data_IF_686187834738
#
_entry.id   IF_686187834738
#
_cell.length_a   1.000
_cell.length_b   1.000
_cell.length_c   1.000
_cell.angle_alpha   90.00
_cell.angle_beta   90.00
_cell.angle_gamma   90.00
#
_symmetry.space_group_name_H-M   'P 1'
#
loop_
_entity.id
_entity.type
_entity.pdbx_description
1 polymer ?
#
# COMPACT_ATOMS: atom_id res chain seq x y z
N UNK A 1 -20.35 13.37 -0.09
CA UNK A 1 -19.07 13.82 -0.22
C UNK A 1 -18.26 12.32 -0.78
N UNK A 2 -17.34 13.18 -1.42
CA UNK A 2 -16.42 12.39 -2.33
C UNK A 2 -15.73 10.89 -1.37
N UNK A 3 -16.01 9.88 -1.69
CA UNK A 3 -15.00 8.61 -0.61
C UNK A 3 -13.90 8.53 -1.83
N UNK A 4 -13.17 9.63 -2.33
CA UNK A 4 -12.06 9.49 -3.49
C UNK A 4 -10.12 9.76 -2.86
N UNK A 5 -10.67 9.66 -0.92
CA UNK A 5 -9.15 10.02 -0.10
C UNK A 5 -8.74 8.95 0.62
N UNK A 6 -8.90 7.55 -0.40
CA UNK A 6 -8.17 6.37 -0.11
C UNK A 6 -7.58 5.34 -0.85
N UNK A 7 -6.39 4.95 -0.71
CA UNK A 7 -6.25 3.85 -1.66
C UNK A 7 -5.40 2.73 -0.66
N UNK A 8 -5.76 1.60 -1.48
CA UNK A 8 -5.84 0.48 -1.21
C UNK A 8 -3.84 0.02 -1.53
N UNK A 9 -3.50 -0.39 -0.37
CA UNK A 9 -1.78 -0.45 -0.41
C UNK A 9 -1.01 -1.00 -1.48
N UNK A 10 -0.31 -1.68 -2.32
CA UNK A 10 -0.01 -2.92 -3.16
C UNK A 10 0.55 -3.72 -2.18
N UNK A 11 0.01 -5.20 -1.73
CA UNK A 11 0.57 -6.04 -0.72
C UNK A 11 0.95 -7.22 -1.65
N UNK A 12 2.55 -7.53 -1.68
CA UNK A 12 2.93 -8.36 -2.03
C UNK A 12 2.62 -9.97 -1.52
N UNK A 13 2.47 -10.82 -2.36
CA UNK A 13 1.53 -11.54 -2.89
C UNK A 13 0.26 -11.87 -2.48
N UNK A 14 -0.51 -10.80 -1.97
CA UNK A 14 -1.81 -10.40 -1.44
C UNK A 14 -2.59 -9.94 -2.35
N UNK A 15 -2.33 -8.71 -2.64
CA UNK A 15 -3.35 -8.12 -3.48
C UNK A 15 -3.12 -8.51 -5.39
N UNK A 16 -4.53 -9.23 -6.00
CA UNK A 16 -4.51 -9.72 -6.80
C UNK A 16 -5.51 -9.49 -7.52
N UNK A 17 -5.97 -9.47 -8.29
CA UNK A 17 -7.17 -8.75 -9.45
C UNK A 17 -8.63 -8.68 -8.84
N UNK A 18 -8.99 -9.75 -7.92
CA UNK A 18 -10.08 -9.80 -6.76
C UNK A 18 -10.36 -8.83 -6.19
N UNK A 19 -9.08 -8.05 -5.37
CA UNK A 19 -9.02 -7.45 -4.46
C UNK A 19 -8.98 -6.14 -4.71
N UNK A 20 -8.18 -5.73 -6.06
CA UNK A 20 -8.25 -4.71 -6.37
C UNK A 20 -10.19 -3.99 -7.60
N UNK A 21 -10.12 -5.06 -8.15
CA UNK A 21 -11.72 -4.83 -8.85
C UNK A 21 -12.25 -4.48 -7.35
N UNK A 22 -12.25 -5.39 -6.33
CA UNK A 22 -13.10 -5.20 -5.18
C UNK A 22 -13.05 -3.67 -5.24
N UNK A 23 -11.94 -3.05 -4.50
CA UNK A 23 -11.60 -1.93 -3.87
C UNK A 23 -11.85 -0.61 -4.99
N UNK A 24 -11.71 -1.14 -5.87
CA UNK A 24 -12.15 -0.07 -7.30
C UNK A 24 -13.82 0.03 -7.67
N UNK A 25 -14.79 -1.00 -7.38
CA UNK A 25 -16.00 -0.99 -7.19
C UNK A 25 -16.16 -0.38 -5.98
N UNK A 26 -15.72 -0.66 -4.63
CA UNK A 26 -15.81 0.46 -3.22
C UNK A 26 -15.79 1.44 -3.88
N UNK A 27 -14.87 2.31 -4.67
CA UNK A 27 -14.98 4.02 -5.09
C UNK A 27 -13.41 4.17 -4.29
N UNK A 28 -12.75 2.92 -4.09
CA UNK A 28 -11.57 3.53 -3.55
C UNK A 28 -10.28 2.78 -4.62
N UNK A 29 -9.36 3.73 -4.30
CA UNK A 29 -8.21 3.47 -5.30
C UNK A 29 -7.46 1.72 -5.15
N UNK A 30 -7.52 0.84 -5.85
CA UNK A 30 -7.37 -0.86 -5.63
C UNK A 30 -5.74 -0.31 -6.29
N UNK A 31 -4.53 -1.23 -5.52
CA UNK A 31 -3.32 -1.42 -6.21
C UNK A 31 -2.69 -2.92 -6.09
N UNK A 32 -2.14 -3.32 -7.08
CA UNK A 32 -1.31 -4.54 -6.71
C UNK A 32 0.24 -4.50 -7.31
N UNK A 33 1.23 -4.98 -6.91
CA UNK A 33 2.68 -5.22 -7.26
C UNK A 33 2.50 -5.92 -8.78
N UNK A 34 2.96 -5.23 -9.43
CA UNK A 34 3.31 -6.18 -10.91
C UNK A 34 4.42 -7.37 -10.97
N UNK A 35 5.12 -7.12 -9.85
CA UNK A 35 5.66 -8.68 -9.34
C UNK A 35 4.83 -9.72 -8.77
N UNK A 36 3.50 -9.86 -8.23
CA UNK A 36 2.63 -10.83 -7.87
C UNK A 36 2.39 -11.30 -9.73
N UNK A 37 2.12 -10.69 -10.70
CA UNK A 37 1.69 -11.66 -11.63
C UNK A 37 3.15 -12.41 -12.17
N UNK A 38 2.73 -14.03 -11.85
CA UNK A 38 4.20 -14.13 -12.21
C UNK A 38 2.98 -15.63 -13.10
N UNK A 39 4.28 -15.74 -14.26
CA UNK A 39 5.15 -15.66 -15.13
C UNK A 39 4.62 -13.92 -15.52
N UNK A 40 5.58 -13.20 -16.08
CA UNK A 40 5.22 -12.18 -16.80
C UNK A 40 4.40 -11.74 -17.05
N UNK A 41 4.01 -12.26 -18.31
CA UNK A 41 2.78 -12.37 -19.40
C UNK A 41 1.28 -11.86 -18.60
N UNK A 42 1.44 -12.48 -17.41
CA UNK A 42 0.03 -12.64 -16.90
C UNK A 42 -0.42 -11.55 -16.13
N UNK A 43 0.72 -10.24 -16.14
CA UNK A 43 0.70 -8.77 -16.02
C UNK A 43 -0.03 -8.25 -17.13
N UNK A 44 -0.50 -8.36 -18.01
CA UNK A 44 -1.38 -8.18 -19.16
C UNK A 44 -2.44 -8.74 -19.19
N UNK A 45 -2.74 -10.13 -18.32
CA UNK A 45 -3.95 -10.74 -18.34
C UNK A 45 -4.60 -10.06 -17.03
N UNK A 46 -3.87 -9.68 -16.04
CA UNK A 46 -4.37 -8.98 -14.44
C UNK A 46 -4.81 -7.78 -15.08
N UNK A 47 -4.62 -6.75 -15.69
CA UNK A 47 -4.38 -5.76 -16.09
C UNK A 47 -6.25 -5.61 -16.90
N UNK A 48 -6.12 -6.30 -18.19
CA UNK A 48 -7.01 -6.73 -18.97
C UNK A 48 -8.43 -7.09 -18.35
N UNK A 49 -8.12 -8.22 -17.40
CA UNK A 49 -9.18 -8.25 -16.38
C UNK A 49 -9.80 -7.55 -15.81
N UNK A 50 -8.78 -6.22 -14.93
CA UNK A 50 -9.47 -5.50 -14.21
C UNK A 50 -10.19 -4.12 -15.08
N UNK A 51 -9.92 -4.04 -15.72
CA UNK A 51 -10.42 -2.98 -17.09
C UNK A 51 -11.46 -3.80 -17.50
N UNK A 52 -11.97 -4.45 -17.72
CA UNK A 52 -13.16 -5.54 -18.11
C UNK A 52 -13.68 -5.62 -17.38
N UNK A 53 -13.65 -6.26 -16.03
CA UNK A 53 -15.16 -6.02 -14.98
C UNK A 53 -15.36 -4.37 -14.68
N UNK A 54 -14.00 -3.66 -14.34
CA UNK A 54 -14.26 -2.64 -14.14
C UNK A 54 -15.49 -1.69 -14.76
N UNK A 55 -15.52 -1.94 -16.53
CA UNK A 55 -16.19 -1.38 -17.33
C UNK A 55 -17.29 -1.45 -17.28
N UNK A 56 -17.58 -3.17 -17.18
CA UNK A 56 -18.74 -3.59 -17.25
C UNK A 56 -19.42 -3.67 -15.95
N UNK A 57 -19.04 -3.18 -14.77
CA UNK A 57 -19.31 -3.18 -13.64
C UNK A 57 -20.40 -1.39 -13.42
N UNK A 58 -19.32 -0.37 -14.61
CA UNK A 58 -19.88 0.61 -14.43
C UNK A 58 -20.65 0.83 -15.29
N UNK A 59 -20.57 -0.09 -16.60
CA UNK A 59 -22.20 0.06 -17.52
C UNK A 59 -23.29 -0.06 -16.60
N UNK A 60 -23.12 -1.45 -15.62
CA UNK A 60 -24.26 -1.73 -15.12
C UNK A 60 -24.90 -1.16 -14.25
N UNK A 61 -24.12 -0.01 -13.41
CA UNK A 61 -24.30 0.57 -12.42
C UNK A 61 -23.89 2.58 -12.68
N UNK A 62 -24.17 3.23 -13.61
CA UNK A 62 -24.11 3.87 -13.85
C UNK A 62 -23.63 4.94 -12.85
N UNK A 63 -24.50 5.43 -11.20
CA UNK A 63 -23.75 6.26 -10.72
C UNK A 63 -22.85 5.58 -9.75
N UNK A 64 -22.63 4.26 -10.04
CA UNK A 64 -21.56 3.62 -9.07
C UNK A 64 -20.19 4.71 -9.22
N UNK A 65 -19.60 5.07 -8.32
CA UNK A 65 -18.13 6.34 -8.19
C UNK A 65 -17.31 4.81 -8.19
N UNK A 66 -16.98 4.05 -9.33
CA UNK A 66 -15.71 3.36 -9.99
C UNK A 66 -14.53 4.19 -9.39
N UNK A 67 -13.71 3.48 -8.77
CA UNK A 67 -12.28 4.30 -8.46
C UNK A 67 -11.31 3.97 -9.90
N UNK A 68 -10.24 4.27 -10.30
CA UNK A 68 -9.21 3.80 -10.95
C UNK A 68 -7.83 3.16 -10.42
N UNK A 69 -7.72 2.18 -10.95
CA UNK A 69 -6.82 1.05 -10.36
C UNK A 69 -5.04 1.54 -10.52
N UNK A 70 -4.32 1.10 -9.72
CA UNK A 70 -2.84 1.32 -9.47
C UNK A 70 -1.71 0.02 -9.66
N UNK A 71 -0.97 0.03 -10.55
CA UNK A 71 0.38 -0.86 -10.55
C UNK A 71 1.30 -0.50 -9.60
N UNK A 72 1.94 -0.85 -8.79
CA UNK A 72 3.38 -0.66 -8.49
C UNK A 72 4.70 -1.67 -8.86
N UNK A 73 5.13 -0.35 -9.13
CA UNK A 73 6.65 -0.97 -9.76
C UNK A 73 8.14 -0.95 -8.80
N UNK A 74 8.80 -1.93 -8.70
CA UNK A 74 9.66 -2.07 -8.25
C UNK A 74 10.93 -1.40 -8.22
N UNK A 75 11.21 -0.09 -8.31
CA UNK A 75 12.41 0.82 -9.04
C UNK A 75 13.97 0.16 -8.03
N UNK A 76 14.21 -1.21 -8.46
CA UNK A 76 15.55 -1.71 -7.85
C UNK A 76 16.82 -2.38 -8.78
N UNK A 77 18.18 -2.26 -9.03
CA UNK A 77 18.81 -2.58 -10.28
C UNK A 77 18.40 -4.61 -9.36
N UNK A 78 18.12 -5.07 -8.93
CA UNK A 78 18.30 -6.32 -8.85
C UNK A 78 16.05 -6.62 -9.67
N UNK A 79 15.32 -5.80 -9.63
CA UNK A 79 14.25 -6.17 -10.73
C UNK A 79 14.51 -5.79 -12.42
N UNK A 80 14.48 -7.30 -12.36
CA UNK A 80 15.36 -7.43 -13.98
C UNK A 80 14.02 -7.44 -14.88
N UNK A 81 12.44 -7.13 -14.62
CA UNK A 81 11.25 -7.00 -15.15
C UNK A 81 10.93 -5.52 -15.27
N UNK A 82 11.52 -4.52 -14.51
CA UNK A 82 10.61 -3.01 -14.55
C UNK A 82 10.36 -2.71 -15.81
N UNK A 83 11.13 -2.52 -16.67
CA UNK A 83 10.89 -2.23 -18.00
C UNK A 83 10.04 -3.03 -19.18
N UNK A 84 10.19 -4.41 -18.98
CA UNK A 84 9.17 -4.79 -19.85
C UNK A 84 7.68 -4.83 -18.74
N UNK A 85 8.03 -4.75 -17.31
CA UNK A 85 6.65 -4.71 -16.70
C UNK A 85 5.87 -3.11 -17.19
N UNK A 86 6.78 -2.46 -17.53
CA UNK A 86 6.13 -0.83 -17.68
C UNK A 86 5.90 -0.72 -18.90
N UNK A 87 6.56 -1.17 -20.48
CA UNK A 87 6.01 -2.01 -21.67
C UNK A 87 4.41 -2.04 -21.31
N UNK A 88 3.70 -2.72 -20.23
CA UNK A 88 2.82 -3.50 -20.77
C UNK A 88 2.13 -2.44 -20.33
N UNK A 89 2.26 -1.60 -18.92
CA UNK A 89 1.96 -0.38 -18.59
C UNK A 89 1.35 0.12 -19.04
N UNK A 90 2.16 0.96 -20.22
CA UNK A 90 1.79 1.62 -21.23
C UNK A 90 1.35 1.44 -22.39
N UNK A 91 1.10 0.20 -22.65
CA UNK A 91 0.04 -0.49 -23.73
C UNK A 91 -1.17 -0.48 -22.99
N UNK A 92 -1.44 -0.59 -21.81
CA UNK A 92 -2.92 -0.24 -21.06
C UNK A 92 -3.05 0.49 -20.93
N UNK A 93 -2.27 2.02 -20.82
CA UNK A 93 -2.40 3.34 -20.05
C UNK A 93 -2.87 2.92 -18.67
N UNK A 94 -2.25 2.61 -17.83
CA UNK A 94 -2.51 2.19 -16.30
C UNK A 94 -2.92 3.21 -15.55
N UNK A 95 -4.09 4.15 -15.13
CA UNK A 95 -4.13 5.45 -14.74
C UNK A 95 -2.94 6.08 -13.67
N UNK A 96 -2.45 4.76 -12.75
CA UNK A 96 -1.44 5.43 -11.75
C UNK A 96 -0.72 3.95 -11.87
N UNK A 97 0.58 4.83 -11.62
CA UNK A 97 2.23 3.88 -10.83
C UNK A 97 1.97 4.15 -9.70
N UNK A 98 2.82 3.27 -8.96
CA UNK A 98 3.25 3.42 -7.71
C UNK A 98 4.18 3.43 -8.17
N UNK A 99 5.44 3.41 -6.88
CA UNK A 99 7.24 3.60 -7.36
C UNK A 99 7.59 3.51 -5.77
N UNK A 100 8.41 2.49 -5.68
CA UNK A 100 9.18 2.47 -4.54
C UNK A 100 10.77 1.96 -5.35
N UNK A 101 11.32 2.88 -3.54
CA UNK A 101 13.19 2.60 -3.10
C UNK A 101 13.86 3.33 -3.93
N UNK A 102 14.24 3.36 -5.37
CA UNK A 102 15.24 4.39 -5.96
C UNK A 102 14.28 5.24 -7.10
N UNK A 103 14.96 7.13 -6.90
CA UNK A 103 14.10 7.54 -7.72
C UNK A 103 13.57 6.95 -9.06
N UNK A 104 12.47 7.29 -9.60
CA UNK A 104 12.03 6.43 -10.15
C UNK A 104 11.69 7.00 -11.83
N UNK A 105 13.03 8.00 -12.11
CA UNK A 105 13.09 8.51 -13.76
C UNK A 105 12.94 8.06 -15.04
N UNK A 106 12.75 6.91 -15.62
CA UNK A 106 12.84 5.45 -16.21
C UNK A 106 11.05 5.92 -16.39
N UNK A 107 10.24 5.06 -15.65
CA UNK A 107 8.91 5.13 -15.04
C UNK A 107 8.10 6.02 -14.69
N UNK A 108 9.07 7.35 -14.60
CA UNK A 108 7.97 8.83 -14.71
C UNK A 108 8.05 9.42 -16.38
N UNK A 109 9.01 8.85 -16.87
CA UNK A 109 8.65 9.51 -18.05
C UNK A 109 8.02 9.09 -19.12
N UNK A 110 8.02 7.36 -18.82
CA UNK A 110 6.83 6.30 -19.37
C UNK A 110 5.12 6.59 -18.76
N UNK A 111 5.44 6.42 -18.19
CA UNK A 111 3.92 7.10 -17.42
C UNK A 111 3.38 8.35 -17.99
N UNK A 112 4.11 9.58 -17.76
CA UNK A 112 3.54 10.63 -18.28
C UNK A 112 3.04 10.34 -20.16
N UNK A 113 4.05 10.13 -20.46
CA UNK A 113 3.80 9.60 -21.67
C UNK A 113 2.69 9.50 -22.62
N UNK A 114 1.30 8.86 -21.32
CA UNK A 114 0.53 8.54 -21.99
C UNK A 114 -0.87 9.16 -21.20
N UNK A 115 -0.21 10.05 -20.17
CA UNK A 115 -0.71 10.61 -19.21
C UNK A 115 -1.25 10.31 -17.88
N UNK A 116 -0.93 9.25 -17.66
CA UNK A 116 -0.41 8.39 -16.41
C UNK A 116 0.34 9.00 -15.00
N UNK A 117 -0.39 8.58 -13.94
CA UNK A 117 0.32 9.66 -13.07
C UNK A 117 1.59 8.41 -12.00
N UNK A 118 2.55 8.76 -11.27
CA UNK A 118 3.01 8.56 -10.70
C UNK A 118 3.19 9.14 -9.08
N UNK A 119 3.18 7.91 -8.37
CA UNK A 119 3.21 8.29 -7.14
C UNK A 119 4.51 7.66 -6.49
N UNK A 120 5.03 7.91 -5.72
CA UNK A 120 6.44 7.77 -5.03
C UNK A 120 6.32 7.00 -3.14
N UNK A 121 7.15 6.05 -3.00
CA UNK A 121 6.90 6.10 -1.06
C UNK A 121 8.27 6.55 -0.94
N UNK A 122 7.96 7.19 -0.38
CA UNK A 122 9.22 7.59 0.63
C UNK A 122 9.13 7.55 2.13
N UNK A 123 10.28 7.72 2.69
CA UNK A 123 10.03 7.32 3.99
C UNK A 123 10.63 8.81 5.19
N UNK A 124 11.30 9.51 4.68
CA UNK A 124 12.25 11.31 4.68
C UNK A 124 11.89 11.88 3.56
N UNK A 125 12.37 13.21 4.25
CA UNK A 125 11.96 14.53 3.18
C UNK A 125 13.44 14.43 2.16
N UNK A 126 14.48 14.39 2.47
CA UNK A 126 15.47 13.83 1.59
C UNK A 126 14.95 13.25 0.22
N UNK A 127 14.11 11.63 0.57
CA UNK A 127 13.83 10.88 -0.04
C UNK A 127 12.61 11.72 -1.18
N UNK A 128 11.75 12.79 -0.38
CA UNK A 128 11.00 13.05 -0.76
C UNK A 128 11.17 14.16 -2.03
N UNK A 129 12.20 14.63 -1.56
CA UNK A 129 13.01 15.88 -2.49
C UNK A 129 13.40 15.06 -3.40
N UNK A 130 14.32 14.07 -3.49
CA UNK A 130 14.69 13.32 -4.89
C UNK A 130 13.82 12.96 -5.41
N UNK A 131 12.40 12.67 -5.32
CA UNK A 131 10.95 12.00 -5.81
C UNK A 131 11.10 13.31 -6.92
N UNK A 132 10.29 14.05 -5.96
CA UNK A 132 9.69 15.15 -6.42
C UNK A 132 10.97 15.87 -7.40
N UNK A 133 12.34 15.89 -7.79
CA UNK A 133 13.39 16.57 -8.87
C UNK A 133 12.88 15.55 -9.99
N UNK A 134 12.37 14.12 -9.72
CA UNK A 134 12.06 12.87 -10.96
C UNK A 134 11.01 13.51 -11.41
N UNK A 135 10.05 14.40 -10.99
CA UNK A 135 9.04 15.05 -11.83
C UNK A 135 7.66 13.99 -11.05
N UNK A 136 7.44 13.45 -10.22
CA UNK A 136 6.38 12.24 -9.49
C UNK A 136 5.21 13.32 -9.27
N UNK A 137 4.15 13.03 -9.36
CA UNK A 137 2.71 13.47 -9.25
C UNK A 137 2.06 13.52 -7.93
N UNK A 138 2.91 12.20 -6.82
CA UNK A 138 2.71 12.41 -5.72
C UNK A 138 3.60 11.80 -4.99
N UNK A 139 3.88 11.96 -3.46
CA UNK A 139 4.62 11.39 -2.51
C UNK A 139 3.32 10.25 -1.53
N UNK A 140 3.91 9.23 -1.50
CA UNK A 140 3.67 8.62 -0.36
C UNK A 140 4.73 8.46 0.79
N UNK A 141 3.70 9.06 1.75
CA UNK A 141 4.85 9.20 3.19
C UNK A 141 4.74 7.99 3.82
N UNK A 142 5.62 6.99 3.76
CA UNK A 142 5.62 5.71 4.79
C UNK A 142 6.31 5.93 6.01
N UNK A 143 5.24 6.35 7.13
CA UNK A 143 5.86 6.67 8.64
C UNK A 143 5.93 5.55 9.12
N UNK A 144 6.17 5.14 10.04
CA UNK A 144 6.14 4.88 11.62
C UNK A 144 4.90 4.24 11.33
N UNK A 145 5.10 3.02 11.93
CA UNK A 145 3.92 1.93 11.99
C UNK A 145 3.29 1.84 10.48
N UNK A 146 4.02 1.71 9.55
CA UNK A 146 3.43 0.95 8.04
C UNK A 146 3.82 -0.44 8.13
N UNK A 147 3.30 -1.22 7.66
CA UNK A 147 3.28 -2.98 7.56
C UNK A 147 4.37 -3.17 6.19
N UNK A 148 5.13 -3.64 6.75
CA UNK A 148 6.05 -4.42 5.33
C UNK A 148 7.42 -3.18 5.56
N UNK A 149 8.12 -2.73 4.51
CA UNK A 149 9.20 -1.84 4.56
C UNK A 149 8.37 -0.07 4.81
N UNK A 150 9.51 0.44 5.69
CA UNK A 150 8.76 1.32 6.46
C UNK A 150 9.97 2.61 7.09
N UNK A 151 9.30 3.68 7.25
CA UNK A 151 10.17 4.70 7.69
C UNK A 151 10.06 4.79 9.53
N UNK A 152 10.65 5.52 9.58
CA UNK A 152 10.73 5.50 10.98
C UNK A 152 9.67 7.07 11.83
N UNK A 153 10.02 7.83 10.65
CA UNK A 153 9.47 9.33 11.08
C UNK A 153 7.77 9.05 11.82
N UNK A 154 7.59 9.73 12.25
CA UNK A 154 5.83 10.12 13.04
C UNK A 154 5.29 10.74 11.72
N UNK A 155 4.16 10.54 11.64
CA UNK A 155 3.38 11.49 10.25
C UNK A 155 3.10 12.72 10.74
N UNK A 156 2.46 12.95 12.29
CA UNK A 156 2.66 14.80 12.36
C UNK A 156 3.95 15.67 11.95
N UNK A 157 5.44 14.82 11.91
CA UNK A 157 6.31 15.64 11.57
C UNK A 157 6.08 15.14 9.60
N UNK A 158 6.09 14.09 9.69
CA UNK A 158 6.54 14.48 8.07
C UNK A 158 5.79 14.65 7.15
N UNK A 159 4.49 14.77 7.38
CA UNK A 159 3.53 15.10 6.71
C UNK A 159 3.74 16.65 6.75
N UNK A 160 3.83 17.61 7.35
CA UNK A 160 3.72 18.95 7.75
C UNK A 160 5.21 19.27 7.37
N UNK A 161 6.09 18.71 7.50
CA UNK A 161 7.16 19.16 6.50
C UNK A 161 7.83 19.37 5.34
N UNK A 162 7.10 18.31 4.69
CA UNK A 162 6.68 18.00 3.34
C UNK A 162 5.30 18.99 2.52
N UNK A 163 4.28 19.03 3.10
CA UNK A 163 3.31 20.33 2.90
C UNK A 163 4.37 21.62 2.92
N UNK A 164 5.50 21.95 3.63
CA UNK A 164 5.78 23.35 3.40
C UNK A 164 6.73 23.95 1.45
N UNK A 165 6.67 22.66 1.04
CA UNK A 165 7.19 22.44 -0.10
C UNK A 165 6.91 22.10 -1.24
N UNK A 166 5.86 20.78 -1.56
CA UNK A 166 5.45 20.33 -2.05
C UNK A 166 3.98 20.37 -2.54
N UNK A 167 3.71 20.83 -3.83
CA UNK A 167 2.45 20.88 -3.86
C UNK A 167 1.67 19.89 -4.51
N UNK A 168 2.49 18.78 -5.54
CA UNK A 168 1.79 17.57 -5.59
C UNK A 168 0.94 16.83 -4.22
N UNK A 169 0.56 15.76 -4.89
CA UNK A 169 -0.74 15.21 -3.87
C UNK A 169 0.42 14.26 -2.50
N UNK A 170 -0.14 14.59 -2.04
CA UNK A 170 0.57 13.75 -0.27
C UNK A 170 -0.81 12.92 0.15
N UNK A 171 0.33 11.81 0.25
CA UNK A 171 -0.21 10.03 0.42
C UNK A 171 0.28 9.71 2.13
N UNK A 172 -0.47 9.76 2.84
CA UNK A 172 -0.21 9.55 3.81
C UNK A 172 -0.18 7.89 4.64
N UNK A 173 0.44 6.94 4.81
CA UNK A 173 1.15 5.64 4.79
C UNK A 173 1.71 5.40 6.55
N UNK A 174 0.81 4.69 7.07
CA UNK A 174 1.08 4.51 8.52
C UNK A 174 0.56 4.16 9.47
N UNK A 175 -0.47 2.94 10.26
CA UNK A 175 -1.28 2.73 11.38
C UNK A 175 -2.75 3.46 11.18
N UNK A 176 -3.08 2.98 9.51
CA UNK A 176 -4.14 3.48 9.05
C UNK A 176 -4.83 2.02 8.69
N UNK A 177 -6.14 2.11 9.58
CA UNK A 177 -6.81 1.00 9.85
C UNK A 177 -8.15 1.33 9.41
N UNK A 178 -8.75 2.34 9.99
CA UNK A 178 -10.08 2.90 10.42
C UNK A 178 -10.28 3.62 9.53
N UNK A 179 -11.83 4.71 10.00
CA UNK A 179 -12.54 5.68 9.90
C UNK A 179 -11.93 6.70 10.21
N UNK A 180 -11.44 6.94 11.70
CA UNK A 180 -10.87 7.41 12.68
C UNK A 180 -9.28 7.79 12.26
N UNK A 181 -8.73 7.10 11.55
CA UNK A 181 -6.94 7.13 11.50
C UNK A 181 -7.56 8.21 10.15
N UNK A 182 -8.26 7.64 8.77
CA UNK A 182 -8.66 8.25 7.54
C UNK A 182 -8.80 9.59 8.40
N UNK A 183 -9.74 10.17 9.17
CA UNK A 183 -9.92 11.73 9.17
C UNK A 183 -9.12 12.11 10.11
N UNK A 184 -7.94 11.59 10.91
CA UNK A 184 -6.76 11.81 11.24
C UNK A 184 -5.17 12.44 10.06
N UNK A 185 -5.42 11.57 8.96
CA UNK A 185 -4.57 11.40 8.33
C UNK A 185 -4.76 12.89 6.92
N UNK A 186 -6.12 13.17 7.00
CA UNK A 186 -6.93 14.38 5.89
C UNK A 186 -7.17 15.73 6.73
N UNK A 187 -7.07 15.41 8.23
CA UNK A 187 -7.10 16.64 9.11
C UNK A 187 -5.21 17.03 9.43
N UNK A 188 -4.22 16.56 8.67
CA UNK A 188 -3.08 16.44 9.08
C UNK A 188 -2.48 17.20 7.82
N UNK A 189 -3.54 17.31 6.90
CA UNK A 189 -2.81 17.74 5.53
C UNK A 189 -2.79 16.29 4.60
N UNK A 190 -2.88 15.24 4.27
CA UNK A 190 -2.77 14.40 3.66
C UNK A 190 -3.86 14.56 2.91
N UNK A 191 -4.19 14.48 1.18
CA UNK A 191 -5.06 13.94 0.40
C UNK A 191 -5.45 13.16 0.03
N UNK A 192 -4.82 11.65 0.49
CA UNK A 192 -5.05 10.54 0.82
C UNK A 192 -4.68 9.77 1.84
N UNK A 193 -5.57 9.00 2.02
CA UNK A 193 -4.96 7.87 3.55
C UNK A 193 -4.63 6.07 2.85
N UNK A 194 -3.51 6.05 2.99
CA UNK A 194 -3.10 4.48 2.39
C UNK A 194 -3.31 3.53 3.00
N UNK A 195 -3.98 2.73 3.14
CA UNK A 195 -4.15 1.40 3.55
C UNK A 195 -3.73 -0.14 3.11
N UNK A 196 -3.09 -0.39 3.88
CA UNK A 196 -2.63 -2.24 3.97
C UNK A 196 -2.94 -3.48 4.35
N UNK A 197 -2.49 -3.26 5.74
CA UNK A 197 -2.86 -4.20 7.05
C UNK A 197 -4.05 -4.75 6.83
N UNK A 198 -5.48 -3.94 6.63
CA UNK A 198 -6.47 -3.79 6.98
C UNK A 198 -7.01 -4.52 5.85
N UNK A 199 -6.69 -4.29 4.66
CA UNK A 199 -7.28 -5.40 3.15
C UNK A 199 -6.48 -6.60 3.13
N UNK A 200 -5.16 -6.59 4.04
CA UNK A 200 -5.06 -8.44 4.43
C UNK A 200 -6.19 -8.86 4.60
N UNK A 201 -6.98 -8.28 5.69
CA UNK A 201 -8.18 -9.20 6.63
C UNK A 201 -9.34 -8.74 5.75
N UNK A 202 -9.26 -9.49 4.69
CA UNK A 202 -10.96 -9.22 3.47
C UNK A 202 -11.11 -10.57 2.89
N UNK A 203 -12.18 -10.84 1.98
CA UNK A 203 -12.26 -11.65 1.38
C UNK A 203 -11.46 -12.49 0.37
N UNK A 204 -11.52 -10.87 -0.32
CA UNK A 204 -11.10 -10.54 -1.83
C UNK A 204 -9.66 -10.88 -1.54
N UNK A 205 -8.87 -10.67 -0.18
CA UNK A 205 -7.28 -10.41 -0.63
C UNK A 205 -6.52 -12.01 -0.77
N UNK A 206 -5.71 -12.28 -1.05
CA UNK A 206 -5.28 -13.85 -1.62
C UNK A 206 -3.89 -13.81 -0.80
N UNK A 207 -4.73 -13.67 0.74
CA UNK A 207 -3.80 -13.83 1.79
C UNK A 207 -4.13 -15.21 2.56
N UNK A 208 -3.40 -15.97 3.10
CA UNK A 208 -3.61 -17.62 4.07
C UNK A 208 -4.38 -17.35 5.12
N UNK A 209 -5.71 -18.10 5.57
CA UNK A 209 -6.33 -17.64 6.56
C UNK A 209 -5.44 -17.56 7.86
N UNK A 210 -4.63 -18.70 8.35
CA UNK A 210 -3.43 -18.13 9.32
C UNK A 210 -2.89 -16.93 9.64
N UNK A 211 -2.67 -16.19 8.72
CA UNK A 211 -2.26 -15.07 8.58
C UNK A 211 -3.60 -13.77 8.57
N UNK A 212 -4.75 -14.09 8.05
CA UNK A 212 -6.13 -13.25 8.31
C UNK A 212 -6.39 -13.77 9.61
N UNK A 213 -6.28 -14.85 10.62
CA UNK A 213 -6.61 -15.15 12.02
C UNK A 213 -5.59 -14.35 12.65
N UNK A 214 -4.21 -14.66 12.46
CA UNK A 214 -3.26 -13.73 12.88
C UNK A 214 -3.43 -12.56 13.43
N UNK A 215 -3.58 -11.60 12.13
CA UNK A 215 -4.21 -10.15 12.29
C UNK A 215 -5.40 -9.60 12.97
N UNK A 216 -6.37 -10.40 13.43
CA UNK A 216 -7.44 -10.05 14.06
C UNK A 216 -7.25 -10.74 15.92
N UNK A 217 -6.15 -11.59 15.83
CA UNK A 217 -5.64 -11.84 17.26
C UNK A 217 -4.35 -11.23 17.94
N UNK A 218 -4.01 -10.46 17.20
CA UNK A 218 -2.58 -9.34 17.71
C UNK A 218 -3.07 -7.75 18.04
N UNK A 219 -2.04 -7.31 18.40
CA UNK A 219 -2.29 -6.06 18.40
C UNK A 219 -0.91 -5.15 17.99
N UNK A 220 -0.91 -3.58 18.73
CA UNK A 220 0.32 -3.44 18.08
C UNK A 220 1.89 -3.35 18.70
N UNK A 221 1.65 -3.76 19.86
CA UNK A 221 2.76 -4.40 20.85
C UNK A 221 3.27 -5.39 19.65
N UNK A 222 2.93 -6.16 19.15
CA UNK A 222 2.80 -7.55 18.36
C UNK A 222 3.50 -7.14 17.20
N UNK A 223 3.81 -6.26 17.10
CA UNK A 223 4.55 -6.05 15.57
C UNK A 223 5.99 -5.42 16.14
N UNK A 224 6.83 -6.43 15.28
CA UNK A 224 8.44 -5.94 15.35
C UNK A 224 9.05 -5.44 14.27
N UNK A 225 10.09 -4.31 14.44
CA UNK A 225 10.59 -3.55 13.47
C UNK A 225 12.63 -4.17 13.50
N UNK A 226 12.25 -4.82 12.37
CA UNK A 226 13.13 -5.37 11.46
C UNK A 226 14.12 -4.76 10.35
N UNK A 227 15.06 -5.16 10.16
CA UNK A 227 15.65 -5.19 8.76
C UNK A 227 15.92 -7.09 8.33
N UNK A 228 16.04 -7.63 9.21
CA UNK A 228 16.32 -9.03 8.93
C UNK A 228 16.30 -9.84 8.20
N UNK A 229 14.80 -9.66 7.61
CA UNK A 229 14.23 -10.29 6.51
C UNK A 229 14.30 -10.06 4.92
N UNK A 230 14.55 -8.98 4.90
CA UNK A 230 14.83 -7.98 3.32
C UNK A 230 15.70 -7.25 3.31
N UNK A 231 16.67 -7.09 4.38
CA UNK A 231 17.95 -6.05 4.38
C UNK A 231 17.55 -4.26 4.37
N UNK A 232 15.88 -3.94 4.40
CA UNK A 232 15.30 -3.37 4.62
C UNK A 232 14.46 -3.11 6.15
N UNK A 233 14.03 -1.93 6.97
CA UNK A 233 13.78 -1.96 8.00
C UNK A 233 11.99 -1.94 7.60
N UNK A 234 11.82 -2.92 8.64
CA UNK A 234 10.15 -2.93 8.20
C UNK A 234 9.28 -3.67 9.48
N UNK A 235 7.94 -3.66 9.37
CA UNK A 235 7.33 -4.05 10.56
C UNK A 235 6.63 -5.51 9.93
N UNK A 236 6.79 -6.39 11.00
CA UNK A 236 6.39 -7.93 10.86
C UNK A 236 5.35 -8.23 11.99
N UNK A 237 4.88 -9.44 12.17
CA UNK A 237 4.28 -9.97 12.91
C UNK A 237 4.85 -11.09 13.55
N UNK A 238 5.43 -10.38 15.63
CA UNK A 238 5.90 -11.47 15.94
C UNK A 238 5.23 -12.47 16.25
N UNK A 239 4.48 -12.89 15.86
CA UNK A 239 3.80 -14.60 15.94
C UNK A 239 4.50 -15.00 15.10
N UNK A 240 4.49 -14.64 13.95
CA UNK A 240 4.30 -15.25 12.62
C UNK A 240 5.85 -15.62 12.71
N UNK A 241 7.18 -15.05 13.02
CA UNK A 241 8.29 -14.62 13.46
C UNK A 241 8.73 -16.16 14.48
N UNK A 242 7.69 -16.15 15.37
CA UNK A 242 7.62 -17.34 16.26
C UNK A 242 7.40 -18.21 15.87
N UNK A 243 6.88 -18.77 15.23
CA UNK A 243 6.33 -19.90 14.33
C UNK A 243 7.29 -19.88 13.12
N UNK A 244 8.05 -18.99 12.53
CA UNK A 244 8.85 -19.48 11.65
C UNK A 244 10.57 -19.85 12.51
N UNK A 245 10.08 -20.33 14.21
CA UNK A 245 11.11 -20.51 15.12
C UNK A 245 12.14 -19.43 15.52
N UNK A 246 12.39 -18.13 14.98
CA UNK A 246 13.40 -17.12 16.04
C UNK A 246 12.59 -16.33 16.94
N UNK A 247 13.38 -16.14 17.39
CA UNK A 247 13.10 -15.01 18.87
C UNK A 247 13.04 -13.38 18.16
N UNK A 248 11.31 -12.82 18.26
CA UNK A 248 10.93 -11.91 17.80
C UNK A 248 11.93 -10.79 18.74
N UNK A 249 12.06 -10.65 19.82
CA UNK A 249 12.94 -10.09 21.00
C UNK A 249 14.17 -10.17 20.96
N UNK A 250 14.84 -10.60 20.09
CA UNK A 250 16.14 -11.18 19.99
C UNK A 250 16.68 -11.41 18.50
N UNK A 251 16.08 -10.72 17.71
CA UNK A 251 16.41 -10.76 16.30
C UNK A 251 18.08 -10.37 16.07
N UNK A 252 18.91 -10.65 15.23
CA UNK A 252 19.81 -9.87 14.63
C UNK A 252 20.24 -9.21 13.79
N UNK A 253 21.20 -8.38 12.96
CA UNK A 253 21.08 -7.49 12.13
C UNK A 253 21.02 -8.06 11.17
N UNK A 254 20.22 -7.44 9.76
CA UNK A 254 20.37 -7.64 8.80
C UNK A 254 21.88 -7.25 7.59
N UNK A 255 22.30 -8.35 7.12
CA UNK A 255 23.54 -8.54 5.84
C UNK A 255 23.04 -7.40 4.77
N UNK A 256 22.93 -6.25 4.39
CA UNK A 256 22.29 -5.18 3.74
C UNK A 256 22.52 -5.34 2.02
N UNK A 257 23.99 -6.73 1.81
CA UNK A 257 24.15 -7.31 0.50
C UNK A 257 23.11 -8.48 0.03
N UNK A 258 21.98 -8.78 1.15
CA UNK A 258 21.28 -9.59 0.38
C UNK A 258 19.94 -9.27 0.04
N UNK A 259 19.49 -7.75 -0.35
CA UNK A 259 18.44 -7.45 -1.25
C UNK A 259 18.68 -7.59 -2.25
N UNK A 260 17.39 -9.01 -2.69
CA UNK A 260 17.11 -8.99 -3.82
C UNK A 260 15.78 -9.19 -4.22
N UNK A 261 15.07 -8.22 -5.18
CA UNK A 261 13.39 -8.25 -6.25
C UNK A 261 13.69 -8.95 -6.96
N UNK A 262 14.67 -9.62 -7.92
CA UNK A 262 14.42 -10.00 -8.60
C UNK A 262 12.95 -11.50 -9.28
N UNK A 263 13.11 -11.59 -10.02
CA UNK A 263 11.85 -12.49 -10.83
C UNK A 263 12.39 -13.56 -10.31
N UNK A 264 13.65 -14.47 -10.02
CA UNK A 264 14.15 -15.53 -9.17
C UNK A 264 13.87 -15.36 -8.11
N UNK A 265 13.81 -14.36 -7.23
CA UNK A 265 13.65 -14.12 -5.98
C UNK A 265 14.44 -14.92 -5.26
N UNK A 266 14.56 -14.81 -3.70
CA UNK A 266 15.59 -15.18 -2.96
C UNK A 266 15.31 -16.57 -2.48
N UNK A 267 15.41 -17.75 -3.67
CA UNK A 267 14.56 -18.74 -3.27
C UNK A 267 14.90 -19.78 -1.98
N UNK A 268 16.01 -19.24 -1.00
CA UNK A 268 16.54 -19.83 0.45
C UNK A 268 15.58 -18.42 1.50
N UNK A 269 15.15 -17.52 1.10
CA UNK A 269 14.36 -16.81 1.95
C UNK A 269 12.60 -17.41 1.85
N UNK A 270 12.54 -17.90 2.80
CA UNK A 270 10.78 -17.97 3.20
C UNK A 270 10.12 -17.34 3.80
N UNK A 271 11.07 -15.98 3.73
CA UNK A 271 10.70 -14.83 4.60
C UNK A 271 9.44 -14.47 4.12
N UNK A 272 8.96 -14.14 3.36
CA UNK A 272 7.91 -13.52 2.73
C UNK A 272 6.46 -14.26 2.88
N UNK A 273 6.80 -15.43 3.14
CA UNK A 273 6.30 -16.89 3.06
C UNK A 273 5.53 -17.20 4.25
N UNK A 274 6.35 -17.21 5.32
CA UNK A 274 6.18 -17.39 6.71
C UNK A 274 6.35 -16.14 7.73
N UNK A 275 6.72 -15.25 7.33
CA UNK A 275 6.66 -13.81 8.02
C UNK A 275 6.39 -13.09 7.47
N UNK A 276 5.17 -12.60 8.43
CA UNK A 276 3.99 -11.67 7.94
C UNK A 276 4.24 -10.67 7.98
N UNK A 277 4.27 -9.32 7.24
CA UNK A 277 4.32 -7.61 7.32
C UNK A 277 2.85 -7.17 7.95
N UNK A 278 2.89 -6.42 8.69
CA UNK A 278 1.82 -5.30 9.91
C UNK A 278 2.03 -4.64 9.79
N UNK A 279 1.29 -3.57 9.71
CA UNK A 279 1.06 -2.34 10.62
C UNK A 279 0.74 -2.19 11.97
N UNK A 280 1.59 -1.29 12.34
CA UNK A 280 0.76 -1.09 13.96
C UNK A 280 -0.65 -0.71 14.17
N UNK A 281 -1.49 -0.30 12.87
CA UNK A 281 -2.61 -0.27 13.12
C UNK A 281 -3.82 -1.54 13.03
N UNK A 282 -3.23 -2.41 13.84
CA UNK A 282 -3.43 -3.76 13.67
C UNK A 282 -4.49 -3.82 14.46
N UNK A 283 -4.60 -3.56 16.11
CA UNK A 283 -5.54 -3.63 16.88
C UNK A 283 -7.04 -3.56 16.66
N UNK A 284 -7.38 -2.83 15.65
CA UNK A 284 -8.82 -2.41 15.30
C UNK A 284 -9.43 -3.65 14.68
N UNK A 285 -8.23 -4.73 13.65
CA UNK A 285 -8.92 -5.64 12.96
C UNK A 285 -9.60 -6.96 14.07
N UNK A 286 -11.04 -7.20 13.49
CA UNK A 286 -11.80 -8.38 14.51
C UNK A 286 -12.14 -9.37 13.63
N UNK A 287 -12.25 -8.96 12.35
CA UNK A 287 -12.76 -10.02 10.84
C UNK A 287 -11.97 -9.71 10.09
N UNK A 288 -12.80 -10.44 9.03
CA UNK A 288 -12.44 -10.58 7.77
C UNK A 288 -13.47 -10.18 6.64
N UNK A 289 -14.39 -9.10 6.51
CA UNK A 289 -15.55 -8.67 6.06
C UNK A 289 -14.86 -8.67 4.46
N UNK A 290 -15.82 -8.12 3.95
CA UNK A 290 -15.70 -8.35 2.23
C UNK A 290 -15.40 -6.91 1.89
N UNK A 291 -14.28 -6.43 0.91
CA UNK A 291 -13.88 -5.10 0.91
C UNK A 291 -14.99 -4.44 0.49
N UNK A 292 -16.24 -4.37 0.17
CA UNK A 292 -17.63 -3.57 0.37
C UNK A 292 -17.59 -3.01 1.63
N UNK A 293 -18.01 -4.20 2.51
CA UNK A 293 -18.95 -3.84 3.44
C UNK A 293 -17.49 -3.48 4.70
N UNK A 294 -16.12 -3.29 4.60
CA UNK A 294 -15.57 -2.88 5.03
C UNK A 294 -14.91 -0.99 5.12
N UNK A 295 -15.11 -1.24 3.51
CA UNK A 295 -15.44 0.54 3.08
C UNK A 295 -16.59 1.29 3.47
N UNK A 296 -18.00 0.41 3.68
CA UNK A 296 -18.97 1.06 4.21
C UNK A 296 -18.67 1.43 5.94
N UNK A 297 -18.17 0.56 5.96
CA UNK A 297 -18.07 0.72 7.84
C UNK A 297 -16.83 2.37 7.92
N UNK A 298 -15.21 1.77 7.32
CA UNK A 298 -14.79 2.98 7.49
C UNK A 298 -15.33 4.12 6.97
N UNK A 299 -16.59 4.48 6.02
CA UNK A 299 -16.86 5.50 5.54
C UNK A 299 -17.85 6.34 7.06
N UNK A 300 -18.38 5.32 7.94
CA UNK A 300 -19.71 5.63 8.74
C UNK A 300 -18.13 5.97 10.03
N UNK A 301 -18.00 5.52 10.06
CA UNK A 301 -16.49 5.80 11.41
C UNK A 301 -16.28 7.17 10.54
N UNK A 302 -15.51 7.37 10.04
CA UNK A 302 -15.12 8.56 8.86
C UNK A 302 -15.95 9.60 9.56
N UNK A 303 -17.00 9.44 9.27
CA UNK A 303 -18.21 10.49 9.14
C UNK A 303 -18.49 10.85 11.03
N UNK A 304 -18.16 9.85 11.45
CA UNK A 304 -18.23 9.98 13.34
C UNK A 304 -17.40 10.80 13.90
N UNK A 305 -16.18 10.11 13.18
CA UNK A 305 -14.58 10.96 13.49
C UNK A 305 -15.26 12.64 13.36
N UNK A 306 -15.68 13.00 11.84
CA UNK A 306 -15.66 14.72 11.62
C UNK A 306 -17.19 14.97 12.48
N UNK A 307 -17.89 14.37 12.82
CA UNK A 307 -18.94 14.91 13.83
C UNK A 307 -18.43 15.26 15.49
N UNK A 308 -17.64 13.80 15.68
CA UNK A 308 -16.97 13.91 17.04
C UNK A 308 -15.89 15.34 17.42
N UNK A 309 -15.51 15.83 15.93
CA UNK A 309 -14.48 16.60 15.88
C UNK A 309 -15.50 18.08 15.80
N UNK A 310 -15.85 18.27 15.45
CA UNK A 310 -16.94 19.44 15.13
C UNK A 310 -17.58 19.91 16.44
N UNK A 311 -18.14 18.87 17.11
CA UNK A 311 -18.87 19.02 18.45
C UNK A 311 -17.95 19.45 19.77
N UNK A 312 -16.47 18.76 19.57
CA UNK A 312 -15.47 19.15 20.34
C UNK A 312 -14.78 20.56 19.92
N UNK A 313 -14.82 21.26 19.16
CA UNK A 313 -14.66 22.64 18.67
C UNK A 313 -15.58 23.60 19.08
N UNK A 314 -17.16 23.69 19.19
CA UNK A 314 -17.74 23.81 19.07
C UNK A 314 -18.33 24.52 20.64
N UNK A 315 -17.74 23.11 21.57
CA UNK A 315 -18.12 23.20 23.27
C UNK A 315 -17.41 24.05 23.72
#
# INVERSE_FOLDING_TARGET
MCIRDRIGAPLFLVSGPDLVIAQCKAGIIGSFPALNARPQHVLDEWIIRIKTELADYKDKNPEAKVAPFAVNQICHASNDRLMQDMETCVKHEVPIIITSLRPPSEVVEAAHSYGGLVFHDVINVRHAQKAAEQGVDGLILVCAGAGGHAGALSPFALVREVKEWFDGTVILSGSIGDGHSVASAIALGADFAYLGTRFIATEEANADQEYKKMLEESAASDIVYSSLFTGVLGNYLKPSIKNAGLDPDNLPEADKSAMNFGSGGNTDSKAWKDIWGSGQGIGGIKDSPSVAELVGRIKVEYEQAYEDFKTKITS
#
